data_IF_133535543983
#
_entry.id   IF_133535543983
#
_cell.length_a   1.000
_cell.length_b   1.000
_cell.length_c   1.000
_cell.angle_alpha   90.00
_cell.angle_beta   90.00
_cell.angle_gamma   90.00
#
_symmetry.space_group_name_H-M   'P 1'
#
loop_
_entity.id
_entity.type
_entity.pdbx_description
1 polymer ?
#
# COMPACT_ATOMS: atom_id res chain seq x y z
N UNK A 1 39.90 3.12 -24.05
CA UNK A 1 39.69 1.52 -23.69
C UNK A 1 39.26 2.04 -22.02
N UNK A 2 39.68 3.04 -21.61
CA UNK A 2 38.95 3.49 -19.81
C UNK A 2 38.01 4.16 -19.63
N UNK A 3 37.42 4.92 -20.91
CA UNK A 3 36.00 5.22 -20.93
C UNK A 3 34.87 4.03 -20.74
N UNK A 4 34.79 3.15 -21.52
CA UNK A 4 34.14 2.39 -21.06
C UNK A 4 34.26 1.02 -20.76
N UNK A 5 34.66 1.12 -19.46
CA UNK A 5 34.95 0.42 -18.23
C UNK A 5 34.07 1.28 -17.41
N UNK A 6 34.55 2.38 -17.30
CA UNK A 6 33.56 3.17 -16.39
C UNK A 6 32.18 3.10 -16.61
N UNK A 7 31.57 3.11 -17.32
CA UNK A 7 30.57 2.92 -18.29
C UNK A 7 29.55 1.54 -17.77
N UNK A 8 30.08 0.33 -18.14
CA UNK A 8 29.97 -0.73 -17.46
C UNK A 8 29.58 -0.66 -16.01
N UNK A 9 30.47 -0.14 -15.77
CA UNK A 9 30.38 -0.40 -13.81
C UNK A 9 29.32 0.88 -13.33
N UNK A 10 28.91 1.78 -13.49
CA UNK A 10 27.93 2.44 -13.66
C UNK A 10 26.44 1.54 -14.07
N UNK A 11 26.72 1.13 -14.77
CA UNK A 11 24.95 0.01 -15.39
C UNK A 11 25.17 -1.06 -14.06
N UNK A 12 26.48 -1.66 -13.72
CA UNK A 12 26.19 -3.07 -12.63
C UNK A 12 26.02 -2.52 -11.33
N UNK A 13 26.20 -1.02 -10.90
CA UNK A 13 25.67 -0.90 -9.90
C UNK A 13 24.25 -0.42 -9.72
N UNK A 14 23.88 0.72 -10.69
CA UNK A 14 22.47 0.90 -11.24
C UNK A 14 21.50 -0.27 -11.02
N UNK A 15 21.96 -1.19 -11.08
CA UNK A 15 20.79 -2.74 -11.03
C UNK A 15 21.07 -3.28 -9.82
N UNK A 16 21.98 -3.32 -8.82
CA UNK A 16 22.11 -3.53 -7.41
C UNK A 16 21.42 -2.95 -6.63
N UNK A 17 21.67 -1.05 -6.54
CA UNK A 17 20.62 -0.29 -6.23
C UNK A 17 18.92 -0.87 -6.53
N UNK A 18 18.66 -1.07 -7.44
CA UNK A 18 17.47 -1.63 -7.49
C UNK A 18 17.03 -2.87 -6.83
N UNK A 19 18.20 -3.86 -6.91
CA UNK A 19 17.34 -4.90 -6.08
C UNK A 19 17.76 -4.57 -4.47
N UNK A 20 18.10 -3.82 -3.99
CA UNK A 20 18.15 -3.19 -2.49
C UNK A 20 17.10 -2.31 -2.42
N UNK A 21 16.54 -2.09 -2.58
CA UNK A 21 15.16 -0.72 -2.60
C UNK A 21 13.88 -1.81 -2.56
N UNK A 22 13.81 -2.76 -2.94
CA UNK A 22 12.59 -4.10 -2.88
C UNK A 22 12.56 -4.31 -1.62
N UNK A 23 13.93 -4.46 -0.70
CA UNK A 23 13.38 -4.93 0.59
C UNK A 23 13.35 -3.79 1.59
N UNK A 24 13.33 -2.57 0.97
CA UNK A 24 13.30 -1.33 2.38
C UNK A 24 11.63 -0.87 2.29
N UNK A 25 10.76 -1.40 1.64
CA UNK A 25 9.40 -1.05 1.37
C UNK A 25 8.74 -1.91 1.36
N UNK A 26 8.97 -2.96 1.84
CA UNK A 26 8.21 -4.43 2.23
C UNK A 26 8.47 -4.16 3.84
N UNK A 27 7.14 -3.95 4.20
CA UNK A 27 6.67 -4.32 5.58
C UNK A 27 6.76 -5.72 6.16
N UNK A 28 7.33 -6.25 6.66
CA UNK A 28 7.19 -7.62 7.08
C UNK A 28 6.31 -8.25 7.75
N UNK A 29 5.52 -9.27 7.03
CA UNK A 29 4.45 -10.08 7.54
C UNK A 29 4.43 -11.38 7.57
N UNK A 30 5.74 -12.11 7.20
CA UNK A 30 6.16 -13.40 7.53
C UNK A 30 7.50 -13.98 6.49
N UNK A 31 7.91 -14.97 6.63
CA UNK A 31 9.59 -15.29 6.04
C UNK A 31 9.27 -15.52 4.77
N UNK A 32 7.95 -15.85 3.61
CA UNK A 32 7.74 -15.57 2.85
C UNK A 32 7.20 -14.82 1.92
N UNK A 33 6.65 -13.65 2.46
CA UNK A 33 5.50 -12.89 1.56
C UNK A 33 5.51 -11.66 2.03
N UNK A 34 5.77 -10.17 1.63
CA UNK A 34 5.54 -8.81 2.15
C UNK A 34 4.57 -8.03 1.00
N UNK A 35 4.48 -7.18 1.67
CA UNK A 35 3.29 -6.57 1.03
C UNK A 35 4.24 -4.94 0.98
N UNK A 36 4.42 -4.65 -0.53
CA UNK A 36 4.89 -3.51 -0.79
C UNK A 36 3.37 -2.05 -0.63
N UNK A 37 3.38 -1.22 0.11
CA UNK A 37 2.12 -0.73 0.23
C UNK A 37 2.18 0.85 -0.48
N UNK A 38 3.20 1.21 -0.97
CA UNK A 38 3.50 2.48 -2.09
C UNK A 38 3.75 2.24 -3.39
N UNK A 39 3.73 0.52 -3.89
CA UNK A 39 3.51 0.47 -4.81
C UNK A 39 2.13 -0.13 -5.28
N UNK A 40 1.91 -0.93 -4.09
CA UNK A 40 0.39 -1.92 -3.67
C UNK A 40 1.11 -2.71 -4.25
N UNK A 41 1.87 -3.53 -4.24
CA UNK A 41 2.20 -5.26 -4.56
C UNK A 41 2.04 -6.05 -3.40
N UNK A 42 1.94 -7.16 -3.46
CA UNK A 42 2.39 -8.41 -2.97
C UNK A 42 3.23 -8.61 -3.78
N UNK A 43 4.49 -9.05 -2.63
CA UNK A 43 5.57 -9.84 -3.26
C UNK A 43 5.85 -11.35 -2.02
N UNK A 44 5.78 -12.18 -2.78
CA UNK A 44 6.30 -13.41 -2.21
C UNK A 44 7.35 -14.79 -3.21
N UNK A 45 8.14 -15.39 -2.27
CA UNK A 45 9.05 -16.38 -2.41
C UNK A 45 7.92 -17.68 -2.17
N UNK A 46 8.59 -18.27 -3.38
CA UNK A 46 7.95 -19.81 -3.11
C UNK A 46 9.37 -21.02 -3.26
N UNK A 47 9.32 -21.68 -2.81
CA UNK A 47 10.27 -22.94 -2.76
C UNK A 47 9.64 -24.41 -3.87
N UNK A 48 10.69 -24.92 -4.34
CA UNK A 48 9.88 -25.92 -5.13
C UNK A 48 11.16 -27.31 -5.41
N UNK A 49 10.62 -28.65 -5.32
CA UNK A 49 11.84 -29.97 -4.93
C UNK A 49 11.33 -30.37 -6.41
N UNK A 50 12.47 -30.89 -6.96
CA UNK A 50 12.22 -32.06 -7.87
C UNK A 50 11.12 -33.03 -7.82
N UNK A 51 9.95 -32.91 -8.67
CA UNK A 51 9.63 -34.58 -8.93
C UNK A 51 10.23 -35.50 -8.69
N UNK A 52 9.83 -36.36 -7.84
CA UNK A 52 10.94 -37.52 -7.81
C UNK A 52 10.63 -38.76 -9.27
N UNK A 53 10.21 -38.65 -9.52
CA UNK A 53 9.39 -39.19 -11.20
C UNK A 53 10.56 -38.77 -12.22
N UNK A 54 11.48 -37.37 -11.83
CA UNK A 54 11.98 -36.80 -13.26
C UNK A 54 13.04 -37.42 -12.65
N UNK A 55 13.67 -38.15 -14.60
CA UNK A 55 14.88 -38.75 -14.87
C UNK A 55 15.29 -37.94 -15.36
N UNK A 56 15.38 -36.36 -16.19
CA UNK A 56 16.94 -36.12 -16.56
C UNK A 56 16.88 -34.81 -15.79
N UNK A 57 17.85 -33.98 -15.87
CA UNK A 57 18.39 -32.57 -15.30
C UNK A 57 17.34 -31.89 -15.53
N UNK A 58 16.98 -31.74 -16.72
CA UNK A 58 16.03 -30.89 -17.36
C UNK A 58 14.27 -30.62 -16.94
N UNK A 59 14.16 -31.90 -16.45
CA UNK A 59 13.07 -32.87 -16.10
C UNK A 59 12.84 -32.34 -14.86
N UNK A 60 14.03 -32.73 -13.73
CA UNK A 60 14.13 -31.77 -12.30
C UNK A 60 13.64 -30.34 -12.32
N UNK A 61 15.14 -29.53 -13.32
CA UNK A 61 14.69 -27.93 -13.13
C UNK A 61 13.06 -27.55 -13.25
N UNK A 62 12.47 -28.41 -14.04
CA UNK A 62 11.25 -27.79 -14.63
C UNK A 62 9.88 -28.09 -14.11
N UNK A 63 10.09 -29.06 -12.86
CA UNK A 63 9.01 -29.90 -12.22
C UNK A 63 9.21 -28.65 -10.66
N UNK A 64 10.51 -28.71 -10.77
CA UNK A 64 11.34 -27.49 -9.07
C UNK A 64 10.50 -26.21 -9.46
N UNK A 65 10.56 -25.76 -10.37
CA UNK A 65 10.42 -24.45 -11.24
C UNK A 65 9.05 -24.39 -11.08
N UNK A 66 7.80 -25.55 -11.72
CA UNK A 66 6.74 -25.38 -11.61
C UNK A 66 6.51 -25.46 -10.20
N UNK A 67 6.30 -26.19 -9.31
CA UNK A 67 6.47 -26.27 -7.68
C UNK A 67 7.12 -24.73 -7.17
N UNK A 68 7.82 -24.18 -7.56
CA UNK A 68 7.92 -22.47 -6.88
C UNK A 68 7.02 -21.82 -6.55
N UNK A 69 6.46 -21.95 -8.19
CA UNK A 69 5.66 -20.73 -9.15
C UNK A 69 3.97 -21.06 -7.88
N UNK A 70 4.05 -22.17 -7.98
CA UNK A 70 3.39 -22.82 -6.90
C UNK A 70 3.04 -22.37 -5.74
N UNK A 71 4.29 -22.57 -5.39
CA UNK A 71 4.03 -22.23 -3.44
C UNK A 71 4.09 -20.60 -3.58
N UNK A 72 4.84 -20.01 -4.33
CA UNK A 72 4.88 -18.75 -3.89
C UNK A 72 2.90 -17.93 -4.38
N UNK A 73 2.59 -18.61 -5.48
CA UNK A 73 1.03 -18.12 -5.60
C UNK A 73 0.41 -18.15 -4.36
N UNK A 74 0.90 -19.58 -3.56
CA UNK A 74 -0.02 -19.82 -2.12
C UNK A 74 -0.03 -18.64 -1.12
N UNK A 75 1.22 -18.28 -1.07
CA UNK A 75 1.98 -17.25 -0.59
C UNK A 75 1.31 -16.16 -0.65
N UNK A 76 1.66 -15.53 -1.74
CA UNK A 76 0.50 -14.27 -1.98
C UNK A 76 -0.70 -14.75 -1.74
N UNK A 77 -1.85 -15.56 -2.27
CA UNK A 77 -3.12 -15.54 -1.67
C UNK A 77 -3.44 -15.83 -0.38
N UNK A 78 -2.47 -16.45 0.14
CA UNK A 78 -2.97 -16.18 1.80
C UNK A 78 -1.89 -14.62 2.57
N UNK A 79 -1.22 -13.85 1.62
CA UNK A 79 -1.11 -12.41 2.32
C UNK A 79 -2.27 -11.55 1.80
N UNK A 80 -2.75 -11.63 0.91
CA UNK A 80 -3.80 -11.15 0.36
C UNK A 80 -4.72 -11.29 0.97
N UNK A 81 -5.50 -12.24 1.74
CA UNK A 81 -6.55 -12.58 2.45
C UNK A 81 -6.30 -11.86 3.77
N UNK A 82 -5.07 -11.36 4.04
CA UNK A 82 -4.70 -10.52 5.64
C UNK A 82 -4.78 -8.97 4.95
N UNK A 83 -5.09 -8.59 4.22
CA UNK A 83 -5.29 -7.22 3.63
C UNK A 83 -6.51 -6.64 4.23
N UNK A 84 -6.10 -5.26 4.78
CA UNK A 84 -7.49 -4.76 4.97
C UNK A 84 -7.96 -3.87 4.37
N UNK A 85 -9.40 -3.94 4.03
CA UNK A 85 -10.01 -3.12 3.33
C UNK A 85 -10.50 -1.98 3.85
N UNK A 86 -10.69 -2.07 4.89
CA UNK A 86 -11.09 -0.97 6.23
C UNK A 86 -10.85 -1.08 7.28
N UNK A 87 -10.94 -0.33 8.10
CA UNK A 87 -10.87 -0.64 9.78
C UNK A 87 -11.95 -1.88 10.33
N UNK A 88 -13.50 -2.44 9.03
CA UNK A 88 -13.91 -3.27 9.92
C UNK A 88 -14.11 -4.41 9.08
N UNK A 89 -13.20 -4.48 8.12
CA UNK A 89 -13.58 -5.49 6.67
C UNK A 89 -12.14 -5.81 6.45
N UNK A 90 -11.89 -7.03 6.36
CA UNK A 90 -10.58 -7.71 5.70
C UNK A 90 -10.85 -8.28 3.84
N UNK A 91 -10.16 -8.93 3.45
CA UNK A 91 -10.09 -9.06 1.74
C UNK A 91 -10.69 -10.54 2.29
N UNK A 92 -10.54 -11.26 3.18
CA UNK A 92 -10.80 -12.67 3.81
C UNK A 92 -12.60 -12.79 4.02
N UNK A 93 -12.67 -11.37 4.72
CA UNK A 93 -14.12 -11.40 5.22
C UNK A 93 -15.10 -10.72 3.75
N UNK A 94 -14.41 -9.87 3.08
CA UNK A 94 -14.98 -9.90 1.50
C UNK A 94 -15.11 -11.10 0.75
N UNK A 95 -13.82 -12.00 0.85
CA UNK A 95 -13.85 -13.15 -0.70
C UNK A 95 -15.59 -14.35 0.45
N UNK A 96 -15.74 -14.32 1.65
CA UNK A 96 -16.73 -15.42 2.29
C UNK A 96 -17.68 -14.62 2.45
N UNK A 97 -18.46 -13.29 1.95
CA UNK A 97 -19.76 -12.28 1.66
C UNK A 97 -19.83 -12.64 0.27
N UNK A 98 -19.00 -12.08 -1.13
CA UNK A 98 -19.15 -12.27 -2.25
C UNK A 98 -18.23 -13.41 -2.57
N UNK A 99 -19.10 -14.46 -3.74
CA UNK A 99 -18.01 -15.10 -4.53
C UNK A 99 -17.88 -14.49 -5.79
N UNK A 100 -18.24 -13.40 -6.10
CA UNK A 100 -17.50 -12.79 -7.22
C UNK A 100 -16.01 -12.17 -6.83
N UNK A 101 -16.06 -11.69 -5.87
CA UNK A 101 -14.57 -10.94 -5.01
C UNK A 101 -13.76 -12.33 -4.87
N UNK A 102 -14.59 -13.30 -4.52
CA UNK A 102 -13.72 -14.64 -4.53
C UNK A 102 -13.02 -14.89 -5.75
N UNK A 103 -13.90 -15.01 -6.65
CA UNK A 103 -13.48 -15.53 -7.78
C UNK A 103 -12.49 -14.35 -8.66
N UNK A 104 -12.58 -13.21 -8.86
CA UNK A 104 -11.62 -12.10 -8.85
C UNK A 104 -10.15 -12.24 -7.91
N UNK A 105 -10.31 -12.39 -6.99
CA UNK A 105 -9.11 -13.02 -5.86
C UNK A 105 -8.10 -14.24 -6.58
N UNK A 106 -9.18 -15.13 -6.70
CA UNK A 106 -8.84 -16.86 -7.16
C UNK A 106 -8.17 -16.16 -9.14
N UNK A 107 -8.40 -15.27 -9.70
CA UNK A 107 -8.38 -14.92 -11.05
C UNK A 107 -6.87 -13.66 -10.88
N UNK A 108 -6.21 -13.60 -9.64
CA UNK A 108 -5.26 -12.53 -9.55
C UNK A 108 -3.97 -14.04 -9.91
N UNK A 109 -4.20 -15.28 -9.30
CA UNK A 109 -3.20 -16.06 -9.82
C UNK A 109 -3.09 -16.23 -10.92
N UNK A 110 -4.02 -15.86 -11.71
CA UNK A 110 -3.70 -15.54 -13.22
C UNK A 110 -2.59 -14.70 -13.84
N UNK A 111 -2.63 -13.63 -13.04
CA UNK A 111 -1.71 -12.44 -13.26
C UNK A 111 -0.42 -12.22 -12.81
N UNK A 112 0.20 -13.17 -11.92
CA UNK A 112 1.00 -13.08 -11.35
C UNK A 112 2.10 -13.34 -12.06
N UNK A 113 3.50 -12.14 -11.61
CA UNK A 113 4.69 -12.03 -12.68
C UNK A 113 6.52 -12.73 -11.34
N UNK A 114 7.11 -13.17 -12.62
CA UNK A 114 8.24 -13.48 -11.81
C UNK A 114 9.23 -12.24 -11.93
N UNK A 115 9.66 -11.69 -10.70
CA UNK A 115 10.53 -11.12 -9.92
C UNK A 115 11.56 -11.24 -9.97
N UNK A 116 12.82 -10.76 -10.94
CA UNK A 116 13.96 -11.12 -11.02
C UNK A 116 14.47 -12.78 -11.49
N UNK A 117 15.53 -13.91 -11.39
CA UNK A 117 15.75 -14.35 -12.06
C UNK A 117 15.34 -15.82 -11.05
N UNK A 118 15.17 -16.87 -11.91
CA UNK A 118 15.07 -18.16 -10.40
C UNK A 118 16.50 -18.59 -9.89
N UNK A 119 16.48 -19.22 -8.94
CA UNK A 119 17.61 -19.39 -8.01
C UNK A 119 17.91 -21.04 -8.01
N UNK A 120 19.07 -21.57 -8.87
CA UNK A 120 18.81 -23.12 -7.90
C UNK A 120 19.70 -23.49 -7.24
N UNK A 121 19.56 -24.21 -6.29
CA UNK A 121 20.07 -25.01 -5.29
C UNK A 121 20.98 -26.24 -5.70
N UNK A 122 21.72 -26.63 -5.04
CA UNK A 122 22.66 -27.62 -4.98
C UNK A 122 22.12 -28.96 -4.69
N UNK A 123 20.75 -29.19 -3.92
CA UNK A 123 19.90 -30.10 -3.77
C UNK A 123 18.88 -29.99 -4.74
N UNK A 124 18.65 -29.60 -5.93
CA UNK A 124 17.87 -29.38 -6.86
C UNK A 124 16.72 -28.34 -6.17
N UNK A 125 16.46 -27.85 -5.67
CA UNK A 125 15.61 -27.04 -5.29
C UNK A 125 15.57 -25.64 -5.51
N UNK A 126 14.56 -24.71 -6.07
CA UNK A 126 14.78 -24.25 -6.56
C UNK A 126 13.33 -22.65 -6.04
N UNK A 127 14.16 -21.53 -6.14
CA UNK A 127 13.59 -20.56 -5.04
C UNK A 127 13.31 -19.65 -6.55
N UNK A 128 11.71 -18.99 -6.30
CA UNK A 128 10.91 -17.88 -7.46
C UNK A 128 10.86 -17.23 -6.50
N UNK A 129 10.77 -15.54 -6.56
CA UNK A 129 10.28 -14.52 -6.68
C UNK A 129 9.10 -14.26 -7.45
N UNK A 130 7.48 -14.00 -6.83
CA UNK A 130 6.78 -13.80 -7.90
C UNK A 130 6.08 -12.36 -7.21
N UNK A 131 5.30 -11.59 -7.85
CA UNK A 131 4.43 -10.42 -7.57
C UNK A 131 2.82 -10.52 -8.02
N UNK A 132 1.90 -9.50 -7.10
CA UNK A 132 0.77 -9.35 -7.62
C UNK A 132 0.01 -8.01 -6.86
N UNK A 133 -0.13 -7.24 -7.88
CA UNK A 133 -0.77 -5.83 -7.49
C UNK A 133 -2.29 -5.55 -6.96
N UNK A 134 -2.18 -5.49 -5.92
CA UNK A 134 -3.37 -5.72 -4.83
C UNK A 134 -4.58 -4.59 -5.64
N UNK A 135 -3.79 -3.42 -6.34
CA UNK A 135 -4.94 -2.63 -6.72
C UNK A 135 -5.53 -3.26 -8.19
N UNK A 136 -4.84 -4.37 -9.08
CA UNK A 136 -5.38 -4.55 -10.24
C UNK A 136 -6.93 -5.51 -9.91
N UNK A 137 -6.39 -6.04 -8.89
CA UNK A 137 -7.18 -7.53 -7.99
C UNK A 137 -8.42 -7.07 -7.50
N UNK A 138 -8.49 -6.46 -6.45
CA UNK A 138 -9.05 -5.91 -5.66
C UNK A 138 -10.22 -4.66 -6.47
N UNK A 139 -11.15 -4.97 -6.40
CA UNK A 139 -12.14 -4.50 -7.18
C UNK A 139 -12.42 -2.73 -6.56
N UNK A 140 -12.39 -1.87 -7.35
CA UNK A 140 -12.42 -0.54 -6.27
C UNK A 140 -13.78 -0.08 -6.07
N UNK A 141 -14.97 -0.60 -6.12
CA UNK A 141 -16.17 -1.07 -5.62
C UNK A 141 -15.89 -1.42 -4.13
N UNK A 142 -15.27 -2.47 -3.60
CA UNK A 142 -14.43 -2.92 -2.23
C UNK A 142 -13.74 -1.57 -1.38
N UNK A 143 -13.66 -0.77 -1.54
CA UNK A 143 -12.26 0.30 -1.19
C UNK A 143 -12.90 1.67 -1.71
N UNK A 144 -13.70 1.62 -2.71
CA UNK A 144 -14.25 3.34 -2.96
C UNK A 144 -15.84 3.46 -3.02
N UNK A 145 -16.31 2.62 -2.18
CA UNK A 145 -17.55 2.65 -1.96
C UNK A 145 -18.58 4.52 -1.78
N UNK A 146 -18.50 4.64 -2.46
CA UNK A 146 -19.16 6.32 -2.67
C UNK A 146 -20.65 5.88 -1.42
N UNK A 147 -20.64 6.00 -0.62
CA UNK A 147 -21.60 6.48 0.59
C UNK A 147 -22.67 8.05 -0.62
N UNK A 148 -23.56 7.39 -1.10
CA UNK A 148 -24.40 7.88 -1.39
C UNK A 148 -24.49 9.28 -1.41
N UNK A 149 -24.02 10.29 -1.16
CA UNK A 149 -24.35 11.74 -0.57
C UNK A 149 -23.71 13.05 -0.53
N UNK A 150 -24.29 14.03 -0.88
CA UNK A 150 -23.42 15.51 -1.55
C UNK A 150 -22.31 15.31 -0.69
N UNK A 151 -21.33 15.75 -0.93
CA UNK A 151 -20.05 16.60 0.26
C UNK A 151 -20.85 17.04 1.61
N UNK A 152 -20.66 16.09 2.83
CA UNK A 152 -21.62 16.84 4.18
C UNK A 152 -20.78 18.30 4.36
N UNK A 153 -21.49 18.88 4.43
CA UNK A 153 -20.65 20.21 4.89
C UNK A 153 -20.28 20.23 6.41
N UNK A 154 -19.29 19.85 7.02
CA UNK A 154 -18.21 19.80 8.05
C UNK A 154 -19.23 20.25 9.26
N UNK A 155 -19.94 19.84 10.16
CA UNK A 155 -19.61 21.21 10.80
C UNK A 155 -18.51 21.67 11.46
N UNK A 156 -18.92 22.88 11.60
CA UNK A 156 -17.90 23.83 12.15
C UNK A 156 -17.90 23.29 13.76
N UNK A 157 -16.59 22.84 14.33
CA UNK A 157 -16.96 22.38 15.93
C UNK A 157 -16.76 23.46 16.77
N UNK A 158 -17.67 24.04 17.43
CA UNK A 158 -17.59 25.52 18.07
C UNK A 158 -17.03 25.22 19.66
N UNK A 159 -15.44 24.98 19.11
CA UNK A 159 -14.15 25.10 20.99
C UNK A 159 -13.31 25.76 20.57
N UNK A 160 -12.96 26.73 20.61
CA UNK A 160 -11.81 27.58 20.63
C UNK A 160 -10.80 26.97 21.89
N UNK A 161 -9.86 26.34 21.26
CA UNK A 161 -8.42 25.89 21.31
C UNK A 161 -7.79 25.73 20.70
N UNK A 162 -6.46 26.33 21.00
CA UNK A 162 -4.73 27.18 20.07
C UNK A 162 -4.94 26.10 19.49
N UNK A 163 -4.09 25.69 18.32
CA UNK A 163 -3.79 25.08 17.19
C UNK A 163 -1.97 24.53 17.96
N UNK A 164 -1.97 23.66 18.07
CA UNK A 164 -0.70 22.71 18.31
C UNK A 164 0.70 22.84 17.09
N UNK A 165 0.30 22.88 16.04
CA UNK A 165 0.89 23.15 14.77
C UNK A 165 0.44 24.42 14.07
N UNK A 166 1.55 24.54 13.47
CA UNK A 166 1.62 26.12 13.18
C UNK A 166 1.07 25.79 11.18
N UNK A 167 0.02 25.47 11.11
CA UNK A 167 -0.70 25.17 9.57
C UNK A 167 -1.24 26.76 9.52
N UNK A 168 -0.56 27.17 8.38
CA UNK A 168 -0.61 28.20 7.34
C UNK A 168 -1.77 28.16 6.33
N UNK A 169 -2.67 29.08 6.75
CA UNK A 169 -4.03 28.73 6.44
C UNK A 169 -3.62 29.49 4.93
N UNK A 170 -3.12 30.55 5.32
CA UNK A 170 -2.76 30.83 3.54
C UNK A 170 -1.87 30.85 2.53
N UNK A 171 -1.87 29.19 2.82
CA UNK A 171 -0.76 28.56 2.28
C UNK A 171 -1.30 27.83 1.35
N UNK A 172 -1.19 27.86 0.19
CA UNK A 172 -1.67 26.39 -1.35
C UNK A 172 -0.81 25.13 -0.59
N UNK A 173 -1.48 23.95 -0.07
CA UNK A 173 -1.11 22.34 -0.50
C UNK A 173 -1.06 22.09 -1.35
N UNK A 174 -0.43 21.22 -1.90
CA UNK A 174 -0.47 19.88 -2.76
C UNK A 174 -0.97 18.95 -2.66
N UNK A 175 -1.03 18.41 -1.20
CA UNK A 175 -1.05 16.92 -0.82
C UNK A 175 -0.99 17.28 1.05
N UNK A 176 -1.30 15.72 1.26
CA UNK A 176 -1.29 15.87 2.64
C UNK A 176 -0.53 14.26 3.10
N UNK A 177 0.54 14.82 3.92
CA UNK A 177 0.99 14.07 5.07
C UNK A 177 0.90 13.48 6.21
N UNK A 178 0.70 12.32 6.59
CA UNK A 178 0.03 12.77 7.96
C UNK A 178 1.38 10.89 8.44
N UNK A 179 1.78 12.05 9.46
CA UNK A 179 2.92 10.92 10.62
C UNK A 179 1.77 10.15 11.53
N UNK A 180 2.21 9.10 11.40
CA UNK A 180 1.46 7.78 12.13
C UNK A 180 2.48 7.49 12.91
N UNK A 181 3.45 7.31 12.78
CA UNK A 181 4.39 6.20 13.42
C UNK A 181 4.00 6.97 14.99
N UNK A 182 4.08 5.65 15.65
CA UNK A 182 4.13 5.74 17.46
C UNK A 182 2.63 5.34 17.38
N UNK A 183 1.63 5.37 16.66
CA UNK A 183 0.04 5.20 16.40
C UNK A 183 0.08 3.16 16.68
N UNK A 184 1.15 2.49 16.23
CA UNK A 184 0.66 1.35 15.44
C UNK A 184 -0.40 0.96 14.90
N UNK A 185 -0.67 1.92 13.76
CA UNK A 185 -1.75 1.93 12.88
C UNK A 185 -1.24 1.01 11.76
N UNK A 186 -2.42 0.27 10.85
CA UNK A 186 -2.05 -0.90 10.19
C UNK A 186 -2.62 -0.26 8.75
N UNK A 187 -1.76 -0.57 8.26
CA UNK A 187 -2.29 -0.12 6.10
C UNK A 187 -3.80 -1.03 6.10
N UNK A 188 -4.12 -0.03 5.03
CA UNK A 188 -5.36 -0.73 4.44
C UNK A 188 -5.69 0.01 3.20
N UNK A 189 -6.77 -0.76 2.40
CA UNK A 189 -6.73 -0.15 1.00
C UNK A 189 -7.56 1.15 1.26
N UNK A 190 -8.66 1.04 1.70
CA UNK A 190 -9.51 2.46 2.14
C UNK A 190 -9.57 3.02 3.82
N UNK A 191 -8.14 3.52 4.13
CA UNK A 191 -8.10 3.91 5.03
C UNK A 191 -8.71 5.38 5.66
N UNK A 192 -8.88 5.85 6.36
CA UNK A 192 -10.03 6.86 6.92
C UNK A 192 -9.34 7.77 7.69
N UNK A 193 -9.26 9.20 7.99
CA UNK A 193 -8.85 10.18 8.49
C UNK A 193 -10.34 10.44 9.43
N UNK A 194 -9.78 10.46 10.43
CA UNK A 194 -10.96 11.21 11.73
C UNK A 194 -10.38 12.39 12.33
N UNK A 195 -11.22 13.00 13.16
CA UNK A 195 -10.87 13.71 14.47
C UNK A 195 -11.28 12.90 15.66
N UNK A 196 -10.78 13.44 17.16
CA UNK A 196 -10.64 12.98 18.38
C UNK A 196 -12.23 12.04 18.49
N UNK A 197 -13.38 13.24 17.83
CA UNK A 197 -14.42 13.30 18.06
C UNK A 197 -15.25 12.14 16.80
N UNK A 198 -14.56 11.59 16.31
CA UNK A 198 -14.82 10.90 15.28
C UNK A 198 -15.14 10.86 13.57
N UNK A 199 -15.70 12.17 13.57
CA UNK A 199 -16.00 12.68 12.38
C UNK A 199 -14.75 12.89 11.39
N UNK A 200 -15.60 12.30 10.92
CA UNK A 200 -14.71 11.93 9.34
C UNK A 200 -14.08 13.60 8.41
N UNK A 201 -12.51 13.39 8.43
CA UNK A 201 -11.96 14.39 7.55
C UNK A 201 -11.43 13.82 5.87
N UNK A 202 -10.99 12.15 5.78
CA UNK A 202 -11.25 11.92 4.71
C UNK A 202 -11.57 10.56 4.41
N UNK A 203 -11.77 9.89 3.58
CA UNK A 203 -12.37 8.76 3.58
C UNK A 203 -13.22 8.08 1.98
N UNK A 204 -13.72 7.44 1.52
CA UNK A 204 -13.97 7.11 0.57
C UNK A 204 -15.23 8.15 -0.24
N UNK A 205 -15.71 8.70 0.81
CA UNK A 205 -17.15 9.92 0.80
C UNK A 205 -16.23 10.75 -0.48
N UNK A 206 -14.98 10.93 0.06
CA UNK A 206 -14.38 12.31 -0.09
C UNK A 206 -13.63 12.05 -1.43
N UNK A 207 -13.14 11.43 -2.08
CA UNK A 207 -12.24 10.97 -3.15
C UNK A 207 -13.22 10.52 -3.87
N UNK A 208 -12.95 11.01 -5.53
CA UNK A 208 -12.84 11.12 -6.89
C UNK A 208 -12.83 9.27 -7.30
N UNK A 209 -13.92 9.00 -7.70
CA UNK A 209 -13.48 7.21 -8.15
C UNK A 209 -12.37 7.05 -9.25
N UNK A 210 -12.15 8.23 -10.22
CA UNK A 210 -10.83 8.42 -10.68
C UNK A 210 -9.85 8.02 -10.76
N UNK A 211 -9.64 8.68 -9.47
CA UNK A 211 -8.54 9.09 -8.72
C UNK A 211 -7.96 7.39 -7.83
N UNK A 212 -8.92 7.01 -7.34
CA UNK A 212 -8.70 5.83 -6.28
C UNK A 212 -8.44 4.89 -7.34
N UNK A 213 -9.01 4.91 -8.83
CA UNK A 213 -8.40 3.21 -9.54
C UNK A 213 -7.29 3.87 -10.13
N UNK A 214 -6.86 5.23 -10.14
CA UNK A 214 -5.38 5.49 -10.47
C UNK A 214 -4.41 5.43 -9.23
N UNK A 215 -4.48 5.44 -8.33
CA UNK A 215 -3.54 5.76 -7.52
C UNK A 215 -3.94 4.95 -6.15
N UNK A 216 -5.45 4.39 -5.80
CA UNK A 216 -5.70 4.11 -4.90
C UNK A 216 -5.83 5.22 -3.52
N UNK A 217 -6.46 5.00 -2.41
CA UNK A 217 -7.15 5.85 -1.42
C UNK A 217 -5.69 6.90 -1.24
N UNK A 218 -4.74 5.57 -0.66
CA UNK A 218 -3.27 6.89 0.28
C UNK A 218 -2.12 5.80 -0.43
N UNK A 219 -1.00 6.47 0.27
CA UNK A 219 0.24 5.97 -0.18
C UNK A 219 0.93 5.22 1.03
N UNK A 220 1.65 4.69 1.21
CA UNK A 220 1.94 4.48 2.72
C UNK A 220 3.73 4.20 2.16
N UNK A 221 4.67 5.02 3.38
CA UNK A 221 6.21 5.09 2.92
C UNK A 221 6.16 4.76 4.92
N UNK A 222 7.56 4.81 4.97
CA UNK A 222 8.08 4.76 6.29
C UNK A 222 8.96 5.83 6.82
N UNK A 223 9.22 7.08 6.07
CA UNK A 223 9.97 7.87 6.65
C UNK A 223 9.14 9.50 6.29
N UNK A 224 9.15 10.64 6.71
CA UNK A 224 8.77 11.75 6.27
C UNK A 224 9.46 12.18 4.99
N UNK A 225 10.78 11.88 5.09
CA UNK A 225 11.42 12.61 3.64
C UNK A 225 10.56 11.37 2.61
N UNK A 226 10.48 10.48 2.85
CA UNK A 226 9.95 9.49 1.18
C UNK A 226 8.76 10.00 0.99
N UNK A 227 7.87 10.41 2.41
CA UNK A 227 6.36 11.37 2.05
C UNK A 227 6.67 12.14 1.37
N UNK A 228 6.94 13.23 1.73
CA UNK A 228 7.40 14.53 1.15
C UNK A 228 8.24 14.68 0.28
N UNK A 229 9.09 13.77 -0.48
CA UNK A 229 9.49 13.13 -1.97
C UNK A 229 8.37 12.57 -2.60
N UNK A 230 7.28 11.91 -2.40
CA UNK A 230 6.54 11.06 -3.24
C UNK A 230 5.60 12.00 -4.37
N UNK A 231 5.61 11.72 -5.50
CA UNK A 231 5.05 12.18 -6.13
C UNK A 231 3.44 12.49 -6.26
N UNK A 232 2.68 11.74 -5.22
CA UNK A 232 1.37 11.59 -5.63
C UNK A 232 1.27 13.26 -4.23
N UNK A 233 1.96 13.45 -3.32
CA UNK A 233 1.73 14.85 -2.82
C UNK A 233 2.75 15.97 -2.81
N UNK A 234 3.80 16.41 -3.95
CA UNK A 234 4.55 17.15 -3.98
C UNK A 234 3.83 18.14 -4.89
N UNK A 235 4.46 19.91 -5.30
CA UNK A 235 5.26 20.13 -4.55
C UNK A 235 5.80 20.15 -3.00
N UNK A 236 4.30 20.86 -2.44
CA UNK A 236 4.21 21.30 -1.10
C UNK A 236 3.44 20.80 -0.01
N UNK A 237 3.39 19.63 0.35
CA UNK A 237 2.50 18.73 0.98
C UNK A 237 2.38 19.63 2.50
N UNK A 238 1.14 19.05 2.91
CA UNK A 238 1.09 19.68 4.39
C UNK A 238 1.27 18.42 5.48
N UNK A 239 1.97 18.87 6.51
CA UNK A 239 2.68 17.55 7.17
C UNK A 239 1.94 17.69 8.21
N UNK A 240 1.31 16.84 9.03
CA UNK A 240 0.23 16.60 9.96
C UNK A 240 0.60 15.32 10.65
N UNK A 241 0.40 15.33 12.31
CA UNK A 241 0.86 14.31 13.14
C UNK A 241 -0.75 13.35 13.86
N UNK A 242 -0.79 11.76 13.23
CA UNK A 242 -1.52 11.69 14.25
C UNK A 242 -1.75 11.18 15.43
N UNK A 243 -2.61 11.78 16.13
CA UNK A 243 -2.68 11.35 17.39
C UNK A 243 -2.95 9.87 18.17
N UNK A 244 -3.33 9.36 17.38
CA UNK A 244 -3.99 7.83 17.21
C UNK A 244 -4.52 6.79 16.37
N UNK A 245 -5.20 5.61 16.47
CA UNK A 245 -5.75 5.00 16.03
C UNK A 245 -6.55 4.75 15.97
N UNK A 246 -8.26 4.56 14.97
CA UNK A 246 -9.60 4.12 15.12
C UNK A 246 -9.52 2.72 14.67
N UNK A 247 -11.53 1.96 14.97
CA UNK A 247 -11.50 1.25 14.43
C UNK A 247 -10.81 -0.54 14.72
N UNK A 248 -11.65 -1.68 14.17
CA UNK A 248 -11.19 -2.91 14.83
C UNK A 248 -10.12 -3.27 14.27
N UNK A 249 -9.99 -2.80 12.75
CA UNK A 249 -8.27 -3.66 12.26
C UNK A 249 -7.49 -1.97 12.70
N UNK A 250 -7.43 -1.03 13.43
CA UNK A 250 -6.18 -0.33 14.06
C UNK A 250 -5.88 0.68 12.25
N UNK A 251 -6.70 0.74 11.48
CA UNK A 251 -5.90 1.33 9.93
C UNK A 251 -6.71 3.01 9.98
N UNK A 252 -7.70 3.67 10.87
CA UNK A 252 -8.13 4.85 10.57
C UNK A 252 -7.32 5.81 11.45
N UNK A 253 -7.23 6.78 11.07
CA UNK A 253 -6.05 7.57 11.61
C UNK A 253 -7.03 8.77 12.30
N UNK A 254 -6.63 8.83 13.29
CA UNK A 254 -7.14 9.85 14.77
C UNK A 254 -6.02 11.03 14.64
N UNK A 255 -6.63 12.51 14.16
CA UNK A 255 -5.91 13.75 14.36
C UNK A 255 -6.58 14.93 15.27
N UNK A 256 -5.68 15.39 16.28
CA UNK A 256 -6.26 16.13 17.13
C UNK A 256 -7.15 17.14 16.53
N UNK A 257 -8.15 17.59 17.58
CA UNK A 257 -9.17 18.31 16.89
C UNK A 257 -8.62 19.68 16.93
N UNK A 258 -7.65 20.41 17.08
CA UNK A 258 -7.22 21.33 16.60
C UNK A 258 -6.71 21.36 15.05
N UNK A 259 -5.83 20.64 14.60
CA UNK A 259 -5.39 20.02 13.44
C UNK A 259 -6.25 19.79 12.34
N UNK A 260 -7.39 18.94 13.03
CA UNK A 260 -8.49 18.63 12.14
C UNK A 260 -9.45 20.06 11.93
N UNK A 261 -9.56 20.54 12.65
CA UNK A 261 -10.52 22.28 12.15
C UNK A 261 -9.47 22.68 11.24
N UNK A 262 -7.98 22.66 11.54
CA UNK A 262 -7.35 23.66 10.53
C UNK A 262 -7.21 22.80 9.38
N UNK A 263 -7.19 21.76 8.88
CA UNK A 263 -7.43 21.30 8.16
C UNK A 263 -8.75 21.04 7.14
N UNK A 264 -10.23 20.96 8.06
CA UNK A 264 -11.24 21.44 7.16
C UNK A 264 -11.43 23.30 6.49
N UNK A 265 -10.79 23.77 7.67
CA UNK A 265 -10.46 25.41 6.61
C UNK A 265 -9.94 25.53 5.33
N UNK A 266 -8.55 24.38 5.15
CA UNK A 266 -8.13 24.64 4.09
C UNK A 266 -8.70 23.72 3.22
N UNK A 267 -9.24 22.49 3.59
CA UNK A 267 -9.83 21.66 2.74
C UNK A 267 -11.11 22.29 1.12
N UNK A 268 -11.20 22.80 2.20
CA UNK A 268 -12.87 23.99 1.31
C UNK A 268 -11.93 24.63 0.01
N UNK A 269 -11.10 24.78 -0.11
CA UNK A 269 -9.73 25.99 -1.16
C UNK A 269 -9.41 24.52 -2.07
N UNK A 270 -9.09 23.58 -1.49
CA UNK A 270 -7.75 22.93 -2.08
C UNK A 270 -8.52 21.16 -2.21
N UNK A 271 -7.94 20.87 -3.64
CA UNK A 271 -9.20 19.51 -4.16
C UNK A 271 -8.04 18.46 -4.05
N UNK A 272 -6.78 18.07 -3.37
CA UNK A 272 -5.58 17.28 -2.89
C UNK A 272 -6.55 15.83 -2.30
N UNK A 273 -7.26 16.27 -1.30
CA UNK A 273 -8.34 15.61 -0.65
C UNK A 273 -8.96 14.50 -1.74
N UNK A 274 -9.80 14.80 -2.73
CA UNK A 274 -10.83 14.37 -3.97
C UNK A 274 -9.97 13.68 -4.72
N UNK A 275 -8.83 14.60 -4.82
CA UNK A 275 -7.40 13.32 -5.89
C UNK A 275 -6.78 12.74 -5.31
N UNK A 276 -7.07 12.19 -3.79
CA UNK A 276 -6.30 11.02 -3.23
C UNK A 276 -4.93 11.21 -3.40
N UNK A 277 -4.33 12.54 -2.97
CA UNK A 277 -3.43 12.80 -2.87
C UNK A 277 -2.88 13.05 -0.97
N UNK A 278 -2.66 11.69 -0.30
CA UNK A 278 -3.04 11.49 0.72
C UNK A 278 -1.55 10.76 0.78
N UNK A 279 -0.22 10.68 2.05
CA UNK A 279 0.89 9.40 1.84
C UNK A 279 0.28 9.54 3.90
N UNK A 280 0.43 8.51 4.17
CA UNK A 280 0.65 7.89 5.68
C UNK A 280 1.85 7.32 5.65
N UNK A 281 2.92 8.00 6.88
CA UNK A 281 3.99 7.57 7.69
C UNK A 281 3.25 6.55 8.63
N UNK A 282 4.12 5.46 8.01
CA UNK A 282 4.25 4.11 9.31
C UNK A 282 5.28 3.66 9.69
N UNK A 283 5.03 3.11 10.36
CA UNK A 283 6.59 2.03 11.39
C UNK A 283 7.18 1.74 10.75
#
# INVERSE_FOLDING_TARGET
MRQFLTAVAIILMASLAAAENLSQSCSQQGDSACIDWDRQLIIAEGIGVPAQTAKSVAQKNATAERAARLDAARNILEMAKGVNLSSATTLKDAMLQDDTVRTRIQGMLYGLRVVGTPRYFSDGSVRIRMEASLRKTIPPELYATPQAGPPQEIPAPASTVQPSSRINLNQVYSGLVVDARGTNVQPAMSPKIVDEDGVELYGSAYVAQEFVQKHGMAGYVKTIDQAQGNDRVQPKPLVVKAVGTSGANRTDLVLGNNTASALRKIAKHLNFLREARVVIVID
#
